data_IF_838551287435
#
_entry.id   IF_838551287435
#
_cell.length_a   1.000
_cell.length_b   1.000
_cell.length_c   1.000
_cell.angle_alpha   90.00
_cell.angle_beta   90.00
_cell.angle_gamma   90.00
#
_symmetry.space_group_name_H-M   'P 1'
#
loop_
_entity.id
_entity.type
_entity.pdbx_description
1 polymer ?
#
# COMPACT_ATOMS: atom_id res chain seq x y z
N UNK A 1 -41.35 -35.85 46.41
CA UNK A 1 -39.87 -36.69 46.17
C UNK A 1 -39.51 -36.98 45.01
N UNK A 2 -39.14 -36.27 44.16
CA UNK A 2 -38.89 -36.99 42.50
C UNK A 2 -37.83 -35.78 42.20
N UNK A 3 -36.16 -35.58 42.64
CA UNK A 3 -34.99 -35.35 41.52
C UNK A 3 -34.96 -35.67 40.44
N UNK A 4 -35.23 -35.09 39.36
CA UNK A 4 -34.63 -34.96 38.38
C UNK A 4 -33.12 -34.17 38.43
N UNK A 5 -31.72 -34.34 38.85
CA UNK A 5 -30.78 -34.60 38.18
C UNK A 5 -29.76 -34.58 36.75
N UNK A 6 -29.74 -33.24 36.45
CA UNK A 6 -29.63 -33.51 34.85
C UNK A 6 -28.20 -32.46 35.01
N UNK A 7 -27.40 -34.09 34.75
CA UNK A 7 -25.65 -33.90 34.49
C UNK A 7 -25.47 -33.44 33.33
N UNK A 8 -24.87 -32.41 33.20
CA UNK A 8 -24.47 -31.52 32.46
C UNK A 8 -22.84 -31.66 32.39
N UNK A 9 -22.78 -32.31 31.15
CA UNK A 9 -21.34 -33.04 31.00
C UNK A 9 -20.45 -32.11 30.27
N UNK A 10 -19.87 -31.28 31.34
CA UNK A 10 -18.88 -30.14 31.23
C UNK A 10 -17.88 -30.91 30.21
N UNK A 11 -17.97 -30.48 28.76
CA UNK A 11 -17.27 -30.97 27.65
C UNK A 11 -15.77 -30.17 27.99
N UNK A 12 -14.79 -30.78 28.32
CA UNK A 12 -13.47 -30.22 28.83
C UNK A 12 -12.61 -29.69 27.33
N UNK A 13 -13.15 -28.66 27.09
CA UNK A 13 -12.30 -27.87 26.40
C UNK A 13 -11.03 -28.52 26.01
N UNK A 14 -10.24 -28.72 24.61
CA UNK A 14 -9.60 -29.56 23.91
C UNK A 14 -8.42 -28.39 24.09
N UNK A 15 -6.86 -29.14 24.80
CA UNK A 15 -6.09 -28.39 24.82
C UNK A 15 -5.49 -28.10 23.64
N UNK A 16 -5.42 -26.87 23.23
CA UNK A 16 -5.11 -26.48 21.98
C UNK A 16 -4.29 -26.45 21.46
N UNK A 17 -3.58 -27.58 21.04
CA UNK A 17 -2.11 -28.48 20.28
C UNK A 17 -1.36 -27.15 19.80
N UNK A 18 -0.12 -26.68 20.13
CA UNK A 18 0.88 -25.80 19.99
C UNK A 18 1.00 -25.72 18.04
N UNK A 19 1.03 -25.03 17.46
CA UNK A 19 1.45 -24.70 16.44
C UNK A 19 2.12 -25.62 15.48
N UNK A 20 1.54 -26.30 14.68
CA UNK A 20 2.66 -27.16 13.56
C UNK A 20 3.82 -26.00 13.32
N UNK A 21 5.22 -27.08 13.10
CA UNK A 21 6.28 -25.85 12.44
C UNK A 21 5.71 -25.59 11.32
N UNK A 22 4.91 -26.27 10.26
CA UNK A 22 4.08 -26.40 9.06
C UNK A 22 3.28 -24.89 9.44
N UNK A 23 2.52 -24.32 10.08
CA UNK A 23 1.60 -23.51 10.64
C UNK A 23 2.01 -22.24 10.76
N UNK A 24 3.36 -22.29 11.80
CA UNK A 24 4.15 -21.41 11.91
C UNK A 24 4.94 -21.07 10.40
N UNK A 25 5.29 -21.46 9.55
CA UNK A 25 5.94 -21.28 8.43
C UNK A 25 5.10 -20.51 7.65
N UNK A 26 4.32 -21.42 7.60
CA UNK A 26 2.43 -20.39 6.33
C UNK A 26 2.81 -19.38 6.90
N UNK A 27 2.20 -18.65 8.34
CA UNK A 27 2.03 -17.59 8.80
C UNK A 27 3.08 -16.35 8.42
N UNK A 28 4.75 -16.84 9.06
CA UNK A 28 5.14 -16.02 8.55
C UNK A 28 5.73 -15.88 7.32
N UNK A 29 5.37 -16.88 6.56
CA UNK A 29 5.83 -16.84 4.67
C UNK A 29 4.75 -15.79 3.90
N UNK A 30 3.32 -15.67 4.39
CA UNK A 30 2.24 -15.10 4.17
C UNK A 30 2.83 -13.30 4.52
N UNK A 31 2.90 -13.12 5.84
CA UNK A 31 3.27 -12.11 6.25
C UNK A 31 4.25 -11.33 5.73
N UNK A 32 5.92 -12.32 5.45
CA UNK A 32 6.74 -11.58 4.59
C UNK A 32 5.83 -11.55 2.59
N UNK A 33 5.77 -12.16 2.52
CA UNK A 33 5.17 -11.99 1.10
C UNK A 33 3.81 -10.62 0.76
N UNK A 34 3.34 -10.67 2.09
CA UNK A 34 2.41 -9.27 2.12
C UNK A 34 3.02 -7.97 1.89
N UNK A 35 4.59 -8.00 2.44
CA UNK A 35 5.29 -6.57 2.63
C UNK A 35 6.60 -6.59 1.19
N UNK A 36 6.60 -8.00 0.83
CA UNK A 36 7.09 -8.36 -0.76
C UNK A 36 5.97 -7.34 -1.71
N UNK A 37 4.73 -7.90 -1.72
CA UNK A 37 3.93 -7.35 -2.78
C UNK A 37 3.99 -5.94 -2.27
N UNK A 38 3.91 -5.32 -1.38
CA UNK A 38 4.27 -3.93 -1.08
C UNK A 38 5.45 -3.24 -1.99
N UNK A 39 6.61 -3.76 -1.55
CA UNK A 39 7.81 -3.10 -2.32
C UNK A 39 7.30 -3.41 -3.49
N UNK A 40 7.02 -4.23 -4.52
CA UNK A 40 7.37 -4.62 -5.58
C UNK A 40 6.15 -3.66 -6.38
N UNK A 41 4.65 -2.86 -5.43
CA UNK A 41 4.37 -1.89 -5.63
C UNK A 41 5.06 -0.65 -6.23
N UNK A 42 5.92 -0.41 -4.91
CA UNK A 42 6.04 0.93 -5.05
C UNK A 42 7.63 0.92 -5.76
N UNK A 43 7.84 -0.50 -5.88
CA UNK A 43 9.06 -0.42 -7.32
C UNK A 43 8.57 -0.07 -8.55
N UNK A 44 7.54 -0.89 -9.36
CA UNK A 44 6.48 -0.35 -10.10
C UNK A 44 6.39 1.37 -10.21
N UNK A 45 6.14 1.75 -9.36
CA UNK A 45 5.55 3.31 -9.03
C UNK A 45 6.24 3.92 -9.71
N UNK A 46 7.57 3.92 -8.65
CA UNK A 46 8.64 4.46 -9.10
C UNK A 46 9.84 4.10 -10.14
N UNK A 47 9.61 3.30 -11.21
CA UNK A 47 9.68 2.73 -12.25
C UNK A 47 8.75 3.44 -13.25
N UNK A 48 7.20 3.99 -13.13
CA UNK A 48 6.28 5.02 -13.96
C UNK A 48 6.87 6.38 -13.72
N UNK A 49 6.97 6.88 -12.47
CA UNK A 49 7.82 7.92 -12.04
C UNK A 49 9.25 8.54 -12.58
N UNK A 50 9.55 8.01 -13.15
CA UNK A 50 10.87 7.82 -13.62
C UNK A 50 10.69 8.07 -15.11
N UNK A 51 9.86 7.12 -15.89
CA UNK A 51 9.93 7.39 -17.24
C UNK A 51 8.99 8.61 -17.81
N UNK A 52 8.13 9.50 -16.84
CA UNK A 52 7.44 10.65 -17.08
C UNK A 52 8.72 11.81 -16.79
N UNK A 53 9.17 11.99 -16.05
CA UNK A 53 10.41 12.53 -15.44
C UNK A 53 11.59 12.42 -16.92
N UNK A 54 11.75 11.56 -17.23
CA UNK A 54 12.39 11.42 -18.64
C UNK A 54 12.11 11.95 -20.13
N UNK A 55 10.37 11.39 -19.97
CA UNK A 55 9.61 12.01 -20.76
C UNK A 55 9.66 14.00 -20.94
N UNK A 56 9.21 14.30 -19.68
CA UNK A 56 9.29 16.00 -19.45
C UNK A 56 10.50 16.70 -19.64
N UNK A 57 11.48 15.89 -19.40
CA UNK A 57 12.96 15.99 -19.91
C UNK A 57 13.72 16.29 -21.13
N UNK A 58 12.88 15.38 -21.93
CA UNK A 58 13.18 15.03 -23.29
C UNK A 58 12.47 16.01 -24.16
N UNK A 59 11.33 16.67 -23.58
CA UNK A 59 10.54 17.47 -23.90
C UNK A 59 11.09 19.17 -23.99
N UNK A 60 11.21 19.35 -23.01
CA UNK A 60 12.08 20.27 -22.68
C UNK A 60 13.45 20.61 -23.07
N UNK A 61 14.11 19.62 -23.53
CA UNK A 61 15.34 19.66 -24.24
C UNK A 61 15.22 19.90 -25.86
N UNK A 62 14.03 19.62 -26.23
CA UNK A 62 13.35 19.82 -27.41
C UNK A 62 13.04 21.02 -27.89
N UNK A 63 12.71 21.55 -26.70
CA UNK A 63 11.85 22.88 -26.83
C UNK A 63 12.76 23.71 -26.76
N UNK A 64 13.94 23.98 -26.07
CA UNK A 64 14.94 24.64 -25.84
C UNK A 64 15.49 24.71 -27.35
N UNK A 65 16.34 23.29 -28.27
CA UNK A 65 16.14 23.64 -29.43
C UNK A 65 15.64 24.03 -30.39
N UNK A 66 14.59 24.11 -30.49
CA UNK A 66 13.29 24.69 -31.07
C UNK A 66 13.81 26.20 -31.34
N UNK A 67 14.01 26.86 -29.65
CA UNK A 67 14.26 28.10 -29.47
C UNK A 67 15.41 28.72 -29.77
N UNK A 68 16.70 27.75 -29.88
CA UNK A 68 17.77 28.19 -30.58
C UNK A 68 17.92 28.21 -31.81
N UNK A 69 17.27 27.49 -32.91
CA UNK A 69 16.90 27.50 -33.89
C UNK A 69 16.11 28.73 -34.81
N UNK A 70 15.39 29.34 -33.75
CA UNK A 70 14.58 30.70 -33.86
C UNK A 70 15.29 31.55 -33.85
N UNK A 71 15.83 31.86 -32.69
CA UNK A 71 16.71 32.56 -32.28
C UNK A 71 17.85 33.15 -33.10
N UNK A 72 18.33 32.16 -33.71
CA UNK A 72 19.53 31.61 -34.79
C UNK A 72 19.38 32.36 -35.40
N UNK A 73 17.85 32.45 -36.28
CA UNK A 73 17.72 32.94 -37.82
C UNK A 73 17.73 34.20 -37.82
N UNK A 74 17.72 34.67 -36.66
CA UNK A 74 17.30 36.47 -36.79
C UNK A 74 18.42 37.43 -37.29
N UNK A 75 19.82 37.00 -37.27
CA UNK A 75 21.15 37.86 -37.66
C UNK A 75 20.92 37.69 -39.51
N UNK A 76 20.28 38.22 -40.32
CA UNK A 76 20.03 38.51 -41.22
C UNK A 76 19.20 39.48 -41.84
N UNK A 77 20.10 40.77 -42.21
CA UNK A 77 19.68 42.09 -42.87
C UNK A 77 18.59 42.67 -41.94
N UNK A 78 18.98 43.71 -40.80
CA UNK A 78 18.46 44.62 -40.46
C UNK A 78 18.98 46.07 -41.59
N UNK A 79 18.28 46.09 -42.84
CA UNK A 79 18.22 47.63 -42.82
C UNK A 79 17.86 48.72 -42.53
N UNK A 80 19.08 49.50 -41.81
CA UNK A 80 18.53 50.59 -41.12
C UNK A 80 18.15 51.83 -42.27
N UNK A 81 16.55 52.14 -41.45
CA UNK A 81 15.62 53.03 -42.05
C UNK A 81 15.56 53.62 -41.27
N UNK A 82 16.22 55.14 -40.96
CA UNK A 82 16.09 56.00 -39.62
C UNK A 82 15.05 56.65 -39.90
N UNK A 83 13.78 57.15 -39.54
CA UNK A 83 12.65 58.12 -39.41
C UNK A 83 12.58 58.83 -38.26
N UNK A 84 13.15 60.22 -37.91
CA UNK A 84 12.86 60.97 -37.46
C UNK A 84 11.42 61.56 -37.45
N UNK A 85 10.38 61.26 -36.28
CA UNK A 85 9.37 62.19 -35.95
C UNK A 85 9.19 62.45 -34.63
N UNK A 86 9.24 63.80 -34.41
CA UNK A 86 9.25 64.53 -33.06
C UNK A 86 7.28 64.47 -32.54
N UNK A 87 7.66 65.00 -31.20
CA UNK A 87 6.58 65.22 -30.57
C UNK A 87 5.14 64.87 -30.40
N UNK A 88 5.01 65.03 -29.17
CA UNK A 88 3.44 65.46 -28.48
C UNK A 88 2.47 64.75 -27.83
N UNK A 89 2.62 64.96 -26.76
CA UNK A 89 1.33 65.05 -26.11
C UNK A 89 -0.02 64.12 -25.57
N UNK A 90 -0.26 63.45 -24.41
CA UNK A 90 -1.04 63.49 -23.53
C UNK A 90 -2.02 62.44 -23.59
N UNK A 91 -2.37 61.65 -22.31
CA UNK A 91 -3.27 60.97 -21.63
C UNK A 91 -4.51 61.74 -21.26
N UNK A 92 -6.01 61.15 -20.99
CA UNK A 92 -6.10 60.69 -19.66
C UNK A 92 -7.30 59.56 -20.22
N UNK A 93 -7.10 58.14 -19.78
CA UNK A 93 -8.39 57.82 -19.09
C UNK A 93 -9.81 57.78 -18.78
N UNK A 94 -10.57 56.04 -19.23
CA UNK A 94 -11.66 56.24 -19.05
C UNK A 94 -12.13 54.80 -19.57
N UNK A 95 -12.59 53.91 -18.42
CA UNK A 95 -13.06 52.34 -18.67
C UNK A 95 -14.67 52.60 -18.92
N UNK A 96 -14.70 51.25 -19.81
CA UNK A 96 -15.62 50.08 -19.42
C UNK A 96 -17.10 50.52 -19.44
N UNK A 97 -17.90 49.53 -20.57
CA UNK A 97 -19.45 49.40 -20.26
C UNK A 97 -19.88 48.42 -20.84
N UNK A 98 -20.24 47.29 -19.35
CA UNK A 98 -21.45 46.39 -20.23
C UNK A 98 -22.15 45.86 -19.05
N UNK A 99 -23.51 45.74 -19.29
CA UNK A 99 -24.53 45.27 -18.28
C UNK A 99 -24.38 43.70 -18.86
N UNK A 100 -24.65 42.84 -18.00
CA UNK A 100 -26.38 42.66 -17.04
C UNK A 100 -26.80 41.41 -18.18
N UNK A 101 -27.36 40.10 -17.00
CA UNK A 101 -28.53 39.43 -17.83
C UNK A 101 -28.40 38.05 -18.51
N UNK A 102 -28.52 37.09 -18.71
CA UNK A 102 -29.65 36.62 -18.14
C UNK A 102 -30.03 35.08 -18.24
N UNK A 103 -30.32 34.64 -17.04
CA UNK A 103 -31.12 33.17 -16.84
C UNK A 103 -30.72 31.52 -17.56
N UNK A 104 -30.78 30.50 -17.04
CA UNK A 104 -31.68 30.06 -16.56
C UNK A 104 -33.14 29.26 -17.14
N UNK A 105 -32.59 27.90 -17.35
CA UNK A 105 -33.56 26.82 -17.35
C UNK A 105 -33.16 25.64 -17.32
N UNK A 106 -32.62 24.57 -16.82
CA UNK A 106 -34.33 23.85 -16.47
C UNK A 106 -34.54 22.28 -17.44
N UNK A 107 -34.54 21.18 -16.74
CA UNK A 107 -35.50 19.56 -17.17
C UNK A 107 -34.55 18.94 -18.08
N UNK A 108 -35.23 17.65 -17.92
CA UNK A 108 -35.80 16.96 -17.41
C UNK A 108 -35.30 15.30 -17.23
N UNK A 109 -35.97 14.36 -16.54
CA UNK A 109 -35.91 13.31 -16.48
C UNK A 109 -36.56 12.71 -18.02
N UNK A 110 -36.56 11.00 -18.31
CA UNK A 110 -36.55 10.11 -17.53
C UNK A 110 -36.70 8.85 -18.40
N UNK A 111 -36.30 7.84 -17.40
CA UNK A 111 -36.73 6.17 -18.75
C UNK A 111 -35.76 4.82 -18.30
N UNK A 112 -35.92 4.04 -17.69
CA UNK A 112 -36.00 3.03 -18.02
C UNK A 112 -36.41 1.98 -18.99
N UNK A 113 -35.94 1.27 -19.44
CA UNK A 113 -36.52 -0.45 -19.88
C UNK A 113 -35.60 -1.09 -20.18
N UNK A 114 -35.33 -2.40 -19.92
CA UNK A 114 -34.85 -3.77 -20.66
C UNK A 114 -36.45 -4.30 -20.13
N UNK A 115 -36.39 -5.36 -21.65
CA UNK A 115 -36.17 -6.68 -21.33
C UNK A 115 -35.08 -7.61 -22.59
N UNK A 116 -34.32 -8.73 -22.09
CA UNK A 116 -34.19 -10.14 -22.65
C UNK A 116 -34.86 -10.73 -23.55
N UNK A 117 -33.93 -11.15 -24.79
CA UNK A 117 -34.29 -12.42 -25.93
C UNK A 117 -33.23 -13.16 -25.78
N UNK A 118 -32.99 -14.40 -25.84
CA UNK A 118 -32.24 -15.44 -26.05
C UNK A 118 -31.97 -16.04 -27.57
N UNK A 119 -30.68 -15.83 -27.94
CA UNK A 119 -30.36 -16.91 -28.96
C UNK A 119 -28.43 -16.85 -29.40
N UNK A 120 -28.13 -18.05 -29.37
CA UNK A 120 -26.98 -18.59 -29.66
C UNK A 120 -26.84 -18.54 -30.84
N UNK A 121 -25.73 -18.21 -31.72
CA UNK A 121 -25.43 -19.31 -32.42
C UNK A 121 -24.06 -19.74 -32.42
N UNK A 122 -23.44 -21.00 -32.61
CA UNK A 122 -21.69 -21.04 -32.20
C UNK A 122 -21.39 -20.83 -33.77
N UNK A 123 -19.86 -20.29 -34.22
CA UNK A 123 -18.91 -19.96 -35.08
C UNK A 123 -18.22 -19.54 -34.54
N UNK A 124 -16.70 -20.33 -34.64
CA UNK A 124 -15.36 -20.14 -34.57
C UNK A 124 -14.86 -19.29 -35.45
N UNK A 125 -14.06 -18.41 -34.33
CA UNK A 125 -13.29 -17.33 -34.97
C UNK A 125 -11.92 -17.00 -34.43
N UNK A 126 -10.76 -16.43 -34.75
CA UNK A 126 -9.34 -15.93 -34.53
C UNK A 126 -9.76 -15.41 -33.01
N UNK A 127 -8.35 -15.77 -32.09
CA UNK A 127 -8.29 -14.96 -31.06
C UNK A 127 -7.82 -13.38 -31.20
N UNK A 128 -8.23 -12.45 -31.04
CA UNK A 128 -8.22 -10.96 -31.35
C UNK A 128 -6.71 -10.72 -30.93
N UNK A 129 -6.28 -9.96 -31.56
CA UNK A 129 -4.77 -9.44 -31.15
C UNK A 129 -4.58 -8.72 -29.89
N UNK A 130 -3.53 -8.60 -28.95
CA UNK A 130 -3.84 -8.20 -27.75
C UNK A 130 -4.09 -6.99 -27.79
N UNK A 131 -5.48 -6.12 -27.63
CA UNK A 131 -5.00 -4.62 -28.33
C UNK A 131 -4.15 -3.91 -26.77
N UNK A 132 -3.47 -2.84 -27.24
CA UNK A 132 -2.49 -2.71 -26.77
C UNK A 132 -3.23 -1.40 -25.47
N UNK A 133 -3.89 -2.10 -24.34
CA UNK A 133 -4.59 -1.43 -23.48
C UNK A 133 -4.38 -0.03 -23.11
N UNK A 134 -5.53 1.22 -23.27
CA UNK A 134 -5.17 2.34 -22.92
C UNK A 134 -5.04 2.40 -21.60
N UNK A 135 -4.12 3.13 -21.26
CA UNK A 135 -4.04 3.05 -19.36
C UNK A 135 -5.64 3.69 -19.45
N UNK A 136 -6.09 3.68 -18.17
CA UNK A 136 -7.18 3.82 -17.63
C UNK A 136 -7.07 5.46 -17.81
N UNK A 137 -8.77 6.02 -17.77
CA UNK A 137 -8.64 7.86 -17.84
C UNK A 137 -8.93 8.30 -16.01
N UNK A 138 -7.20 9.00 -16.08
CA UNK A 138 -7.31 9.74 -14.41
C UNK A 138 -8.99 10.55 -14.74
N UNK A 139 -9.14 9.54 -12.92
CA UNK A 139 -10.45 10.72 -12.61
C UNK A 139 -9.96 12.11 -12.28
N UNK A 140 -8.27 12.01 -11.54
CA UNK A 140 -7.74 13.68 -10.91
C UNK A 140 -6.46 13.72 -11.69
N UNK A 141 -6.52 15.11 -12.66
CA UNK A 141 -5.03 15.05 -13.05
C UNK A 141 -4.24 14.78 -11.98
N UNK A 142 -3.12 14.37 -11.99
CA UNK A 142 -1.72 14.20 -10.94
C UNK A 142 -0.47 13.66 -11.75
N UNK A 143 0.48 14.56 -12.03
CA UNK A 143 1.57 13.83 -12.61
C UNK A 143 2.22 12.98 -11.67
N UNK A 144 2.33 11.97 -11.99
CA UNK A 144 3.03 10.30 -11.70
C UNK A 144 4.25 10.86 -10.44
N UNK A 145 4.99 11.88 -10.86
CA UNK A 145 6.12 12.24 -9.80
C UNK A 145 5.54 12.83 -8.57
N UNK A 146 4.17 13.59 -8.71
CA UNK A 146 3.45 13.50 -7.66
C UNK A 146 2.39 12.27 -6.47
N UNK A 147 2.39 11.77 -7.48
CA UNK A 147 1.95 10.33 -7.12
C UNK A 147 1.41 10.06 -5.83
N UNK A 148 2.57 9.34 -5.20
CA UNK A 148 3.11 9.24 -3.79
C UNK A 148 2.57 9.70 -2.39
N UNK A 149 2.73 10.91 -3.10
CA UNK A 149 2.14 12.01 -1.77
C UNK A 149 1.04 12.61 -2.13
N UNK A 150 0.11 12.31 -3.23
CA UNK A 150 -0.87 13.43 -3.75
C UNK A 150 -2.08 12.78 -2.94
N UNK A 151 -2.62 13.37 -2.12
CA UNK A 151 -3.64 13.43 -1.37
C UNK A 151 -5.29 12.63 -2.14
N UNK A 152 -5.85 11.96 -2.33
CA UNK A 152 -6.65 11.30 -3.16
C UNK A 152 -8.33 11.79 -2.43
N UNK A 153 -8.90 11.80 -3.14
CA UNK A 153 -10.15 12.54 -2.66
C UNK A 153 -11.27 11.19 -2.78
N UNK A 154 -10.95 10.14 -3.31
CA UNK A 154 -11.47 9.49 -2.88
C UNK A 154 -11.09 8.28 -2.01
N UNK A 155 -10.16 8.55 -1.18
CA UNK A 155 -9.50 7.17 0.11
C UNK A 155 -9.24 8.47 1.00
N UNK A 156 -10.39 9.69 1.77
CA UNK A 156 -10.16 10.15 2.81
C UNK A 156 -9.12 10.98 2.83
N UNK A 157 -8.56 11.49 1.69
CA UNK A 157 -7.48 12.63 1.47
C UNK A 157 -6.04 11.49 2.17
N UNK A 158 -6.19 10.24 2.18
CA UNK A 158 -5.00 9.46 2.26
C UNK A 158 -4.06 9.45 0.70
N UNK A 159 -3.03 9.25 1.48
CA UNK A 159 -1.84 9.44 0.12
C UNK A 159 -1.43 8.10 0.45
N UNK A 160 -0.52 7.74 -1.15
CA UNK A 160 -0.02 6.18 -1.03
C UNK A 160 1.22 6.10 -0.14
N UNK A 161 1.31 7.37 0.54
CA UNK A 161 3.11 6.72 1.34
C UNK A 161 2.45 6.89 3.06
N UNK A 162 0.93 7.55 2.89
CA UNK A 162 0.49 7.03 4.39
C UNK A 162 0.08 6.12 4.44
N UNK A 163 -0.65 5.21 3.61
CA UNK A 163 -1.18 4.18 3.78
C UNK A 163 0.36 3.01 4.13
N UNK A 164 0.87 3.02 2.87
CA UNK A 164 2.43 2.23 3.35
C UNK A 164 3.08 2.22 4.64
N UNK A 165 3.00 3.44 5.17
CA UNK A 165 3.34 3.83 6.85
C UNK A 165 2.14 2.89 7.69
N UNK A 166 1.35 3.35 7.40
CA UNK A 166 0.19 2.95 7.92
C UNK A 166 0.71 1.14 8.43
N UNK A 167 0.69 0.36 7.33
CA UNK A 167 1.06 -1.27 7.25
C UNK A 167 2.42 -1.48 7.76
N UNK A 168 3.35 -1.04 7.37
CA UNK A 168 4.47 -0.45 8.25
C UNK A 168 4.67 -1.36 9.34
N UNK A 169 3.61 0.39 10.44
CA UNK A 169 3.74 0.28 11.59
C UNK A 169 3.53 -0.77 12.08
N UNK A 170 2.15 -1.47 11.72
CA UNK A 170 1.98 -2.38 12.31
C UNK A 170 2.67 -3.59 12.46
N UNK A 171 3.11 -3.72 11.66
CA UNK A 171 4.50 -5.26 11.26
C UNK A 171 5.71 -4.80 12.45
N UNK A 172 6.17 -3.36 11.98
CA UNK A 172 7.41 -2.73 13.40
C UNK A 172 7.09 -3.17 14.36
N UNK A 173 5.49 -2.92 14.91
CA UNK A 173 5.55 -2.19 16.08
C UNK A 173 5.49 -3.78 16.86
N UNK A 174 4.22 -4.78 16.09
CA UNK A 174 4.27 -6.09 16.36
C UNK A 174 6.19 -6.63 17.11
N UNK A 175 6.93 -6.58 15.45
CA UNK A 175 8.16 -7.38 15.67
C UNK A 175 8.87 -6.35 16.65
N UNK A 176 8.92 -5.27 16.53
CA UNK A 176 9.57 -4.55 17.73
C UNK A 176 9.47 -4.97 19.45
N UNK A 177 8.30 -5.35 19.74
CA UNK A 177 7.71 -5.88 21.05
C UNK A 177 8.33 -7.25 21.85
N UNK A 178 8.97 -7.85 20.71
CA UNK A 178 9.03 -9.42 21.41
C UNK A 178 10.30 -9.21 22.46
N UNK A 179 10.06 -9.93 23.98
CA UNK A 179 10.83 -9.98 24.85
C UNK A 179 12.09 -10.47 24.62
N UNK A 180 13.38 -9.95 25.43
CA UNK A 180 14.71 -10.44 25.31
C UNK A 180 14.54 -11.74 25.45
N UNK A 181 15.15 -12.86 25.13
CA UNK A 181 15.16 -14.23 25.25
C UNK A 181 16.60 -14.04 26.29
N UNK A 182 15.83 -14.52 27.40
CA UNK A 182 17.33 -15.16 28.48
C UNK A 182 17.40 -13.32 29.66
N UNK A 183 16.84 -14.03 30.95
CA UNK A 183 17.13 -13.71 32.02
C UNK A 183 16.63 -12.34 32.52
N UNK A 184 15.93 -11.59 32.21
CA UNK A 184 15.08 -10.27 32.95
C UNK A 184 13.59 -10.71 33.51
N UNK A 185 13.42 -10.80 34.88
CA UNK A 185 12.22 -10.80 35.56
C UNK A 185 11.02 -11.38 34.91
N UNK A 186 10.35 -12.64 35.58
CA UNK A 186 9.30 -13.28 35.22
C UNK A 186 8.15 -12.53 34.74
N UNK A 187 7.92 -11.57 34.53
CA UNK A 187 6.80 -10.29 34.14
C UNK A 187 7.35 -9.27 32.79
N UNK A 188 7.98 -9.71 32.06
CA UNK A 188 7.69 -9.18 31.06
C UNK A 188 6.43 -9.56 29.57
N UNK A 189 5.63 -8.93 30.15
CA UNK A 189 4.44 -9.66 29.30
C UNK A 189 4.55 -8.84 27.61
N UNK A 190 4.54 -10.08 27.13
CA UNK A 190 4.49 -8.73 25.40
C UNK A 190 3.21 -8.50 25.43
N UNK A 191 3.45 -7.06 25.40
CA UNK A 191 2.41 -6.00 25.01
C UNK A 191 2.70 -5.14 23.90
N UNK A 192 1.70 -5.22 22.87
CA UNK A 192 1.37 -4.16 21.44
C UNK A 192 0.49 -2.95 21.52
N UNK A 193 0.74 -2.12 21.10
CA UNK A 193 -0.40 -0.94 21.12
C UNK A 193 -0.07 -0.34 19.44
N UNK A 194 -0.63 -0.52 18.40
CA UNK A 194 -0.76 -0.16 17.09
C UNK A 194 -1.50 1.43 17.06
N UNK A 195 -1.24 1.91 18.28
CA UNK A 195 -1.98 3.25 17.95
C UNK A 195 -0.48 4.46 18.35
N UNK A 196 0.81 3.59 18.75
CA UNK A 196 2.07 4.29 18.76
C UNK A 196 2.92 4.33 17.92
N UNK A 197 2.43 5.36 16.72
CA UNK A 197 2.74 5.17 15.98
C UNK A 197 3.66 6.92 15.60
N UNK A 198 4.82 7.02 15.08
CA UNK A 198 5.51 7.95 15.04
C UNK A 198 5.00 8.43 13.35
N UNK A 199 4.26 10.04 13.03
CA UNK A 199 3.60 10.72 12.19
C UNK A 199 4.72 11.64 11.58
N UNK A 200 4.09 12.01 10.60
CA UNK A 200 5.65 12.83 9.37
C UNK A 200 6.97 12.17 9.44
N UNK A 201 7.13 10.61 9.18
CA UNK A 201 8.28 10.12 8.97
C UNK A 201 8.59 10.23 7.32
N UNK A 202 10.06 10.33 6.93
CA UNK A 202 10.31 10.42 5.57
C UNK A 202 9.43 9.27 4.65
N UNK A 203 9.40 7.86 4.92
CA UNK A 203 8.49 7.03 4.70
C UNK A 203 6.98 7.63 4.26
N UNK A 204 6.70 8.53 4.56
CA UNK A 204 5.55 9.34 4.11
C UNK A 204 5.89 10.27 2.71
N UNK A 205 7.03 10.64 2.22
CA UNK A 205 7.17 11.28 1.22
C UNK A 205 8.05 10.85 0.60
N UNK A 206 8.85 10.26 0.94
CA UNK A 206 10.40 9.35 0.36
C UNK A 206 9.81 7.86 0.07
N UNK A 207 9.30 7.50 -1.47
CA UNK A 207 9.34 6.36 -1.74
C UNK A 207 10.50 5.06 -1.67
N UNK A 208 11.90 5.47 -1.67
CA UNK A 208 13.19 4.85 -1.59
C UNK A 208 13.24 4.10 0.16
N UNK A 209 13.06 5.21 1.12
CA UNK A 209 12.97 5.32 2.45
C UNK A 209 11.78 4.09 2.71
N UNK A 210 11.19 4.13 2.08
CA UNK A 210 9.76 3.11 2.11
C UNK A 210 9.92 1.83 1.75
N UNK A 211 10.68 1.94 0.62
CA UNK A 211 11.05 0.91 0.23
C UNK A 211 12.03 -0.04 1.23
N UNK A 212 13.20 0.59 1.06
CA UNK A 212 14.58 -0.02 2.05
C UNK A 212 13.98 -0.51 3.56
N UNK A 213 12.44 0.14 4.13
CA UNK A 213 12.75 -0.21 5.71
C UNK A 213 11.57 -1.33 5.44
N UNK A 214 10.73 -1.77 4.19
CA UNK A 214 9.83 -2.53 4.11
C UNK A 214 10.83 -4.16 4.09
N UNK A 215 11.97 -3.63 2.93
CA UNK A 215 12.43 -4.42 2.66
C UNK A 215 13.57 -5.32 4.05
N UNK A 216 14.05 -4.16 4.63
CA UNK A 216 14.37 -4.81 6.32
C UNK A 216 13.07 -5.60 6.68
N UNK A 217 11.92 -5.26 7.14
CA UNK A 217 10.79 -5.98 7.61
C UNK A 217 10.74 -7.41 7.16
N UNK A 218 10.45 -7.56 5.46
CA UNK A 218 10.49 -8.42 4.97
C UNK A 218 11.57 -9.21 4.76
N UNK A 219 13.01 -9.53 5.15
CA UNK A 219 14.07 -9.93 5.63
C UNK A 219 14.34 -10.45 6.56
N UNK A 220 13.60 -9.91 7.52
CA UNK A 220 13.59 -10.10 8.94
C UNK A 220 12.59 -11.24 9.10
N UNK A 221 11.46 -11.40 8.91
CA UNK A 221 10.65 -12.41 8.22
C UNK A 221 10.69 -13.78 7.64
N UNK A 222 11.66 -13.54 6.75
CA UNK A 222 12.14 -14.80 5.47
C UNK A 222 13.32 -15.11 6.27
N UNK A 223 14.40 -14.78 6.74
CA UNK A 223 15.38 -15.21 7.84
C UNK A 223 14.77 -16.02 8.75
N UNK A 224 13.58 -15.62 9.08
CA UNK A 224 13.18 -16.73 10.61
C UNK A 224 12.79 -17.71 9.98
N UNK A 225 11.73 -17.85 8.77
CA UNK A 225 11.19 -18.87 8.33
C UNK A 225 12.28 -20.12 7.60
N UNK A 226 13.84 -19.09 7.19
CA UNK A 226 14.60 -19.90 6.73
C UNK A 226 15.58 -20.43 7.99
N UNK A 227 15.37 -20.09 9.01
CA UNK A 227 15.81 -20.89 10.53
C UNK A 227 14.59 -21.90 11.01
N UNK A 228 13.41 -21.69 10.76
CA UNK A 228 12.05 -22.92 10.90
C UNK A 228 12.65 -23.96 10.32
N UNK A 229 13.29 -24.04 8.93
CA UNK A 229 13.66 -24.64 7.92
C UNK A 229 14.41 -25.77 8.24
N UNK A 230 15.60 -25.46 9.06
CA UNK A 230 17.00 -26.04 9.42
C UNK A 230 16.31 -26.80 10.57
N UNK A 231 15.93 -26.30 11.45
CA UNK A 231 15.79 -26.96 12.37
C UNK A 231 13.91 -28.11 12.70
N UNK A 232 13.42 -28.16 11.32
CA UNK A 232 12.82 -29.22 11.18
C UNK A 232 13.36 -30.12 10.44
N UNK A 233 14.77 -30.02 9.77
CA UNK A 233 15.58 -30.96 9.76
C UNK A 233 16.51 -32.14 10.11
N UNK A 234 16.48 -31.23 11.45
CA UNK A 234 17.43 -31.84 12.43
C UNK A 234 16.54 -32.74 13.54
N UNK A 235 15.69 -32.66 13.83
CA UNK A 235 14.58 -32.85 14.55
C UNK A 235 14.50 -34.69 13.82
N UNK A 236 14.88 -35.14 12.78
CA UNK A 236 15.54 -36.36 12.41
C UNK A 236 16.76 -36.70 12.63
N UNK A 237 17.45 -36.35 13.26
CA UNK A 237 18.82 -36.94 13.49
C UNK A 237 19.08 -36.36 15.17
N UNK A 238 19.39 -37.05 16.23
CA UNK A 238 19.72 -37.02 17.45
C UNK A 238 20.30 -35.60 17.73
N UNK A 239 19.83 -35.14 19.01
CA UNK A 239 20.39 -34.20 20.24
C UNK A 239 22.04 -33.93 20.33
N UNK A 240 21.99 -32.53 20.02
CA UNK A 240 22.93 -31.75 20.73
C UNK A 240 22.84 -30.68 20.80
N UNK A 241 23.06 -29.84 21.59
CA UNK A 241 22.96 -28.41 21.59
C UNK A 241 23.47 -27.71 21.09
N UNK A 242 23.42 -27.07 20.39
CA UNK A 242 24.31 -26.33 19.64
C UNK A 242 24.45 -24.52 19.57
N UNK A 243 24.90 -24.21 20.82
CA UNK A 243 25.39 -22.42 20.94
C UNK A 243 26.00 -22.13 20.19
N UNK A 244 25.17 -21.13 19.24
CA UNK A 244 25.76 -20.08 17.84
C UNK A 244 25.92 -18.32 18.69
N UNK A 245 26.91 -18.11 19.11
CA UNK A 245 27.59 -16.94 19.04
C UNK A 245 27.03 -15.42 18.69
N UNK A 246 26.64 -14.65 19.75
CA UNK A 246 26.74 -13.30 19.73
C UNK A 246 27.53 -12.69 18.32
N UNK A 247 26.85 -11.94 17.20
CA UNK A 247 27.01 -10.57 17.16
C UNK A 247 26.20 -9.33 17.63
N UNK A 248 26.44 -7.92 17.97
CA UNK A 248 26.13 -7.37 18.27
C UNK A 248 24.48 -6.43 17.36
N UNK A 249 23.26 -6.89 18.53
CA UNK A 249 22.33 -7.09 18.07
C UNK A 249 21.84 -5.93 17.66
N UNK A 250 21.79 -5.34 16.56
CA UNK A 250 20.85 -3.96 16.61
C UNK A 250 19.18 -4.25 16.52
N UNK A 251 18.51 -3.04 16.90
CA UNK A 251 17.15 -3.62 17.09
C UNK A 251 16.41 -4.52 16.35
N UNK A 252 16.83 -4.58 14.91
CA UNK A 252 16.54 -5.05 13.87
C UNK A 252 17.28 -7.14 14.00
N UNK A 253 17.79 -7.46 15.32
CA UNK A 253 18.37 -8.49 15.13
C UNK A 253 17.06 -9.58 16.44
N UNK A 254 15.85 -8.85 17.28
CA UNK A 254 15.38 -9.80 18.06
C UNK A 254 15.10 -10.72 17.63
N UNK A 255 15.33 -11.63 18.10
CA UNK A 255 14.38 -13.22 17.70
C UNK A 255 12.81 -13.44 17.69
N UNK A 256 12.15 -13.69 16.58
CA UNK A 256 10.62 -13.65 16.73
C UNK A 256 10.25 -15.51 17.37
N UNK A 257 9.24 -15.67 18.01
CA UNK A 257 8.63 -16.80 18.33
C UNK A 257 8.48 -18.08 17.23
N UNK A 258 8.39 -18.76 17.51
CA UNK A 258 8.55 -20.03 16.61
C UNK A 258 6.70 -20.67 17.11
N UNK A 259 6.61 -19.96 18.32
CA UNK A 259 5.35 -20.78 18.59
C UNK A 259 4.37 -19.80 18.44
N UNK A 260 3.40 -19.68 17.39
CA UNK A 260 2.18 -18.99 17.51
C UNK A 260 0.77 -18.53 18.27
N UNK A 261 1.22 -19.25 19.45
CA UNK A 261 0.21 -19.67 20.54
C UNK A 261 0.69 -18.55 21.64
N UNK A 262 1.86 -17.54 21.18
CA UNK A 262 2.52 -16.94 22.33
C UNK A 262 1.67 -15.81 23.08
N UNK A 263 0.80 -16.23 24.17
CA UNK A 263 0.84 -14.72 24.91
C UNK A 263 0.85 -13.19 24.55
N UNK A 264 -0.43 -12.66 23.99
CA UNK A 264 0.30 -11.16 23.59
C UNK A 264 -0.95 -9.67 24.30
N UNK A 265 -0.97 -8.84 24.43
CA UNK A 265 -1.42 -8.35 25.27
C UNK A 265 -1.67 -6.97 24.74
N UNK A 266 -3.14 -7.12 23.85
CA UNK A 266 -3.12 -5.79 22.89
C UNK A 266 -3.57 -4.66 23.39
N UNK A 267 -3.16 -3.48 23.67
CA UNK A 267 -4.15 -1.99 23.58
C UNK A 267 -4.60 -1.75 22.29
N UNK A 268 -5.69 -1.76 22.62
CA UNK A 268 -6.32 -0.64 21.55
C UNK A 268 -7.47 0.48 21.95
N UNK A 269 -7.11 1.63 21.37
CA UNK A 269 -7.92 2.73 21.41
C UNK A 269 -8.77 2.77 20.05
N UNK A 270 -10.32 2.64 20.98
CA UNK A 270 -11.67 2.88 19.51
C UNK A 270 -12.05 4.71 19.74
N UNK A 271 -12.38 4.89 20.94
CA UNK A 271 -13.13 5.86 21.43
C UNK A 271 -11.72 6.77 21.59
N UNK A 272 -12.12 8.18 20.66
CA UNK A 272 -10.46 9.32 21.14
C UNK A 272 -10.93 10.05 22.32
N UNK A 273 -12.07 10.04 23.42
CA UNK A 273 -12.24 10.30 24.96
C UNK A 273 -11.86 9.75 25.46
N UNK A 274 -11.28 8.28 25.39
CA UNK A 274 -11.21 7.13 26.70
C UNK A 274 -10.11 6.80 26.52
N UNK A 275 -9.56 5.91 27.37
CA UNK A 275 -7.86 5.33 27.55
C UNK A 275 -8.26 4.16 26.29
N UNK A 276 -7.09 3.41 26.35
CA UNK A 276 -6.44 2.20 25.26
C UNK A 276 -7.37 1.15 26.54
N UNK A 277 -7.95 0.15 25.53
CA UNK A 277 -8.65 -0.96 26.39
C UNK A 277 -7.94 -2.87 25.88
N UNK A 278 -7.60 -3.15 26.69
CA UNK A 278 -6.63 -4.23 26.93
C UNK A 278 -7.71 -5.89 26.46
N UNK A 279 -7.02 -6.23 25.52
CA UNK A 279 -7.21 -7.86 24.81
C UNK A 279 -6.35 -8.31 25.28
N UNK A 280 -6.52 -10.08 25.95
CA UNK A 280 -5.63 -10.88 25.12
C UNK A 280 -5.77 -11.79 23.69
N UNK A 281 -4.71 -11.59 23.16
CA UNK A 281 -4.15 -12.12 21.54
C UNK A 281 -3.43 -13.15 22.16
N UNK A 282 -2.86 -13.86 20.78
CA UNK A 282 -1.85 -14.43 20.63
C UNK A 282 -0.93 -13.81 19.32
N UNK A 283 0.58 -13.90 19.32
CA UNK A 283 1.45 -13.41 18.11
C UNK A 283 1.14 -13.65 16.98
N UNK A 284 0.59 -15.54 16.84
CA UNK A 284 0.21 -15.56 15.07
C UNK A 284 -1.52 -14.72 14.34
N UNK A 285 -2.34 -14.64 15.66
CA UNK A 285 -3.11 -13.93 15.64
C UNK A 285 -2.81 -12.49 15.06
N UNK A 286 -2.16 -12.09 15.70
CA UNK A 286 -1.52 -10.63 15.83
C UNK A 286 -0.96 -10.32 14.45
N UNK A 287 -0.25 -10.81 13.58
CA UNK A 287 0.70 -11.15 12.70
C UNK A 287 -0.05 -11.79 11.76
N UNK A 288 -1.18 -12.33 11.64
CA UNK A 288 -2.42 -12.31 10.42
C UNK A 288 -2.94 -11.56 10.63
N UNK A 289 -3.30 -10.59 11.48
CA UNK A 289 -3.92 -9.27 11.26
C UNK A 289 -3.17 -8.22 10.59
N UNK A 290 -1.76 -8.43 11.39
CA UNK A 290 -1.10 -7.60 10.17
C UNK A 290 -1.41 -7.58 8.69
N UNK A 291 -1.51 -9.00 8.21
CA UNK A 291 -1.11 -9.42 7.14
C UNK A 291 -2.56 -8.96 6.31
N UNK A 292 -3.81 -9.59 6.96
CA UNK A 292 -4.91 -8.56 6.50
C UNK A 292 -4.65 -6.92 6.43
N UNK A 293 -4.35 -6.66 7.66
CA UNK A 293 -4.66 -5.21 7.54
C UNK A 293 -3.69 -4.52 6.29
N UNK A 294 -2.70 -5.05 6.22
CA UNK A 294 -1.74 -4.88 4.77
C UNK A 294 -2.95 -4.98 3.24
N UNK A 295 -3.67 -6.22 3.40
CA UNK A 295 -4.38 -6.22 1.83
C UNK A 295 -5.55 -5.56 2.49
N UNK A 296 -6.12 -4.72 2.71
CA UNK A 296 -6.58 -3.56 3.65
C UNK A 296 -6.30 -2.56 3.43
N UNK A 297 -5.28 -2.22 3.12
CA UNK A 297 -4.33 -0.74 2.47
C UNK A 297 -3.71 -0.97 1.04
N UNK A 298 -3.83 -2.44 0.69
CA UNK A 298 -3.84 -2.45 -0.95
C UNK A 298 -4.43 -2.11 -1.61
N UNK A 299 -5.97 -2.83 -1.27
CA UNK A 299 -7.24 -2.16 -1.68
C UNK A 299 -7.52 -0.63 -1.61
N UNK A 300 -6.95 0.23 -0.51
CA UNK A 300 -6.75 1.51 -0.67
C UNK A 300 -6.05 2.14 -1.80
N UNK A 301 -4.82 1.82 -1.43
CA UNK A 301 -3.82 2.15 -2.41
C UNK A 301 -4.36 1.72 -4.05
N UNK A 302 -4.88 0.94 -4.23
CA UNK A 302 -5.76 0.66 -5.77
C UNK A 302 -6.95 1.64 -5.54
N UNK A 303 -7.39 2.22 -5.24
CA UNK A 303 -8.94 3.14 -5.55
C UNK A 303 -7.80 4.74 -5.67
N UNK A 304 -6.69 4.51 -5.12
CA UNK A 304 -5.88 5.70 -5.44
C UNK A 304 -5.33 5.79 -6.77
N UNK A 305 -4.25 4.85 -6.93
CA UNK A 305 -3.87 4.46 -8.23
C UNK A 305 -4.97 4.52 -9.20
N UNK A 306 -6.15 3.84 -8.92
CA UNK A 306 -7.17 4.06 -10.11
C UNK A 306 -7.64 5.43 -10.28
N UNK A 307 -7.30 6.58 -9.08
CA UNK A 307 -7.86 8.05 -9.63
C UNK A 307 -6.83 8.51 -10.43
N UNK A 308 -5.83 8.35 -10.32
CA UNK A 308 -5.16 8.91 -11.11
C UNK A 308 -4.69 8.02 -12.52
N UNK A 309 -5.14 6.91 -12.78
CA UNK A 309 -5.38 6.60 -14.15
C UNK A 309 -4.07 5.82 -14.36
N UNK A 310 -3.33 4.94 -13.18
CA UNK A 310 -2.46 4.22 -12.84
C UNK A 310 -2.73 2.47 -13.18
N UNK A 311 -2.46 2.08 -14.32
CA UNK A 311 -2.59 0.52 -14.30
C UNK A 311 -1.81 -0.40 -13.21
N UNK A 312 -2.43 -1.41 -12.67
CA UNK A 312 -2.49 -2.07 -11.76
C UNK A 312 -2.00 -3.19 -12.11
N UNK A 313 -1.20 -4.10 -11.44
CA UNK A 313 -1.41 -5.80 -11.87
C UNK A 313 -2.97 -6.31 -11.70
N UNK A 314 -3.32 -7.38 -12.41
CA UNK A 314 -4.47 -8.21 -12.11
C UNK A 314 -4.80 -8.96 -10.66
N UNK A 315 -5.17 -8.61 -9.44
CA UNK A 315 -5.23 -9.32 -8.25
C UNK A 315 -4.72 -8.50 -7.13
N UNK A 316 -4.06 -7.60 -7.75
CA UNK A 316 -2.91 -6.42 -6.49
C UNK A 316 -4.61 -5.85 -5.83
N UNK A 317 -4.49 -5.48 -4.51
CA UNK A 317 -5.23 -5.02 -2.92
C UNK A 317 -6.76 -6.40 -3.26
N UNK A 318 -6.64 -7.58 -3.55
CA UNK A 318 -7.85 -8.78 -3.47
C UNK A 318 -7.25 -9.42 -2.73
N UNK A 319 -8.39 -9.39 -1.46
CA UNK A 319 -8.09 -10.59 -0.25
C UNK A 319 -8.19 -12.26 -1.09
N UNK A 320 -6.98 -12.59 -0.45
CA UNK A 320 -6.71 -13.93 -0.84
C UNK A 320 -7.89 -14.84 -1.00
N UNK A 321 -8.97 -15.04 0.37
CA UNK A 321 -10.13 -16.22 0.18
C UNK A 321 -10.55 -15.80 -1.36
N UNK A 322 -10.87 -14.24 -1.85
CA UNK A 322 -11.48 -14.05 -3.30
C UNK A 322 -10.76 -14.45 -4.12
N UNK A 323 -9.35 -14.45 -4.48
CA UNK A 323 -8.92 -15.20 -5.32
C UNK A 323 -9.18 -16.94 -5.56
N UNK A 324 -9.30 -17.70 -4.02
CA UNK A 324 -9.35 -18.83 -4.11
C UNK A 324 -10.91 -19.19 -4.25
N UNK A 325 -11.62 -18.23 -3.93
CA UNK A 325 -12.83 -18.50 -4.36
C UNK A 325 -13.21 -18.35 -6.40
N UNK A 326 -12.48 -17.52 -6.66
CA UNK A 326 -12.33 -17.36 -8.29
C UNK A 326 -12.05 -18.21 -9.20
N UNK A 327 -10.69 -18.93 -8.09
CA UNK A 327 -9.72 -20.23 -8.90
C UNK A 327 -10.44 -21.63 -8.98
N UNK A 328 -11.51 -21.60 -8.00
CA UNK A 328 -12.49 -22.32 -7.54
C UNK A 328 -13.75 -22.90 -8.42
N UNK A 329 -13.74 -22.20 -8.96
CA UNK A 329 -15.05 -21.50 -9.86
C UNK A 329 -14.81 -21.43 -11.46
N UNK A 330 -13.16 -22.02 -11.41
CA UNK A 330 -13.26 -21.76 -13.35
C UNK A 330 -12.82 -23.26 -13.83
#
# INVERSE_FOLDING_TARGET
MATTSAAHTQESAAAVTPSSNDDSRYIYTVAAKSLQDCVELLQSLKAAMAVEAQEAQEAQEAQEQLQRKTNGSSNGNGVTINVNHKDGSETPVGKSMRDIHHMSRSASQEAEQDPDSSSRPTTTSAKPPRAASSLPKAITPCPRSEMYTKPSVLACQGTIGKHVRHLHDHYRLLLATFPPAQGLSQEHQWSVDYDKRSREVPMESDIDYAIEELEGLQFRLERHVAGLNLHSSHKQQNGSAATTTTAAATENDSPMPNDLLQPVTLLATIDPTKGPVSFQSTFGRELWFCSLHAVHHFAMIKVICAEFGMPLTEGFGVAPSTLKSRMSQQ
#
